data_IF_189137817722
#
_entry.id   IF_189137817722
#
_cell.length_a   1.000
_cell.length_b   1.000
_cell.length_c   1.000
_cell.angle_alpha   90.00
_cell.angle_beta   90.00
_cell.angle_gamma   90.00
#
_symmetry.space_group_name_H-M   'P 1'
#
loop_
_entity.id
_entity.type
_entity.pdbx_description
1 polymer ?
#
# COMPACT_ATOMS: atom_id res chain seq x y z
N UNK A 1 -41.61 -32.97 51.32
CA UNK A 1 -41.11 -33.82 49.86
C UNK A 1 -39.72 -33.29 49.97
N UNK A 2 -38.62 -33.70 50.44
CA UNK A 2 -36.83 -33.49 50.48
C UNK A 2 -36.26 -34.55 49.50
N UNK A 3 -35.87 -34.00 48.05
CA UNK A 3 -34.81 -34.44 47.68
C UNK A 3 -33.48 -33.84 47.65
N UNK A 4 -32.65 -34.41 48.18
CA UNK A 4 -31.38 -34.07 48.17
C UNK A 4 -30.57 -34.50 46.79
N UNK A 5 -29.83 -33.43 46.66
CA UNK A 5 -28.22 -34.23 45.55
C UNK A 5 -27.78 -35.03 45.99
N UNK A 6 -27.05 -35.49 44.39
CA UNK A 6 -25.64 -35.92 44.68
C UNK A 6 -25.13 -35.79 43.50
N UNK A 7 -23.87 -35.16 43.25
CA UNK A 7 -22.52 -35.35 43.04
C UNK A 7 -22.43 -35.57 41.61
N UNK A 8 -21.54 -34.98 40.96
CA UNK A 8 -21.07 -35.74 39.44
C UNK A 8 -20.45 -34.54 38.66
N UNK A 9 -19.43 -33.95 38.86
CA UNK A 9 -18.24 -33.43 38.12
C UNK A 9 -17.40 -34.41 38.17
N UNK A 10 -16.57 -34.85 37.18
CA UNK A 10 -15.56 -33.65 35.98
C UNK A 10 -15.66 -33.60 34.61
N UNK A 11 -16.06 -33.00 34.18
CA UNK A 11 -15.71 -31.87 32.63
C UNK A 11 -14.39 -32.10 32.29
N UNK A 12 -14.05 -32.71 31.97
CA UNK A 12 -12.07 -32.31 31.57
C UNK A 12 -12.34 -31.05 30.63
N UNK A 13 -11.01 -30.53 30.26
CA UNK A 13 -10.85 -29.85 29.56
C UNK A 13 -10.88 -29.93 27.89
N UNK A 14 -11.97 -29.17 27.37
CA UNK A 14 -12.03 -29.18 25.79
C UNK A 14 -11.26 -28.30 25.34
N UNK A 15 -9.79 -29.04 25.36
CA UNK A 15 -8.56 -28.19 24.59
C UNK A 15 -9.62 -28.13 22.94
N UNK A 16 -9.79 -26.91 22.75
CA UNK A 16 -9.76 -26.34 21.73
C UNK A 16 -8.71 -26.06 20.58
N UNK A 17 -8.11 -27.72 20.32
CA UNK A 17 -7.30 -26.98 19.50
C UNK A 17 -8.18 -26.41 17.91
N UNK A 18 -7.77 -25.02 18.03
CA UNK A 18 -8.36 -24.61 17.07
C UNK A 18 -7.24 -24.22 15.95
N UNK A 19 -7.98 -25.61 15.01
CA UNK A 19 -7.18 -26.06 13.65
C UNK A 19 -6.23 -24.83 13.05
N UNK A 20 -5.38 -24.65 13.07
CA UNK A 20 -4.32 -24.02 12.33
C UNK A 20 -5.36 -23.55 11.11
N UNK A 21 -5.38 -22.10 10.95
CA UNK A 21 -6.10 -21.62 9.79
C UNK A 21 -5.11 -21.75 8.84
N UNK A 22 -4.59 -22.86 8.02
CA UNK A 22 -3.77 -22.93 7.37
C UNK A 22 -3.59 -21.56 6.19
N UNK A 23 -2.30 -21.19 6.44
CA UNK A 23 -2.03 -20.03 4.84
C UNK A 23 -2.84 -19.90 3.82
N UNK A 24 -3.76 -18.64 4.17
CA UNK A 24 -4.35 -18.02 3.07
C UNK A 24 -3.68 -18.30 1.76
N UNK A 25 -3.47 -19.26 0.72
CA UNK A 25 -3.05 -19.60 -0.36
C UNK A 25 -4.08 -19.01 -0.91
N UNK A 26 -4.19 -17.54 -1.20
CA UNK A 26 -5.07 -16.91 -1.77
C UNK A 26 -5.01 -17.07 -3.06
N UNK A 27 -5.74 -17.57 -4.37
CA UNK A 27 -5.00 -17.97 -5.69
C UNK A 27 -4.14 -16.21 -6.01
N UNK A 28 -2.98 -16.61 -6.61
CA UNK A 28 -2.09 -15.71 -7.28
C UNK A 28 -2.86 -15.49 -7.85
N UNK A 29 -3.16 -14.29 -7.90
CA UNK A 29 -4.02 -13.23 -9.04
C UNK A 29 -3.14 -12.46 -10.21
N UNK A 30 -3.84 -13.25 -11.04
CA UNK A 30 -2.55 -13.38 -12.28
C UNK A 30 -3.09 -11.84 -13.10
N UNK A 31 -1.69 -11.00 -12.33
CA UNK A 31 -1.40 -9.31 -12.86
C UNK A 31 -1.46 -8.74 -11.65
N UNK A 32 -1.16 -9.08 -10.66
CA UNK A 32 -0.48 -8.24 -9.68
C UNK A 32 0.87 -7.88 -9.58
N UNK A 33 1.06 -6.36 -9.62
CA UNK A 33 2.68 -6.19 -9.28
C UNK A 33 2.98 -6.18 -8.15
N UNK A 34 4.14 -6.77 -7.72
CA UNK A 34 4.78 -6.39 -6.32
C UNK A 34 6.10 -5.67 -6.15
N UNK A 35 5.61 -4.24 -5.91
CA UNK A 35 6.57 -3.43 -5.55
C UNK A 35 7.41 -3.82 -4.29
N UNK A 36 9.15 -3.83 -4.00
CA UNK A 36 9.61 -4.35 -2.59
C UNK A 36 10.45 -2.18 -2.76
N UNK A 37 10.54 -2.06 -1.23
CA UNK A 37 10.31 -0.60 -1.51
C UNK A 37 11.30 -0.66 0.14
N UNK A 38 12.38 -0.13 0.11
CA UNK A 38 12.92 0.25 1.33
C UNK A 38 12.38 1.01 2.16
N UNK A 39 12.63 1.47 3.54
CA UNK A 39 11.78 2.26 3.92
C UNK A 39 11.93 3.84 3.67
N UNK A 40 13.14 4.39 3.03
CA UNK A 40 13.26 5.75 2.36
C UNK A 40 12.64 6.08 1.01
N UNK A 41 12.33 4.72 0.53
CA UNK A 41 11.40 4.60 -0.47
C UNK A 41 9.87 4.50 -0.60
N UNK A 42 9.63 4.27 -0.09
CA UNK A 42 8.19 4.25 0.96
C UNK A 42 7.45 5.47 1.14
N UNK A 43 8.29 6.21 1.96
CA UNK A 43 8.48 7.72 2.56
C UNK A 43 8.89 8.43 1.02
N UNK A 44 9.37 8.37 0.20
CA UNK A 44 9.39 9.14 -0.90
C UNK A 44 8.54 8.91 -1.82
N UNK A 45 7.81 7.72 -2.40
CA UNK A 45 6.45 7.63 -2.35
C UNK A 45 5.29 8.00 -2.06
N UNK A 46 5.21 8.16 -0.89
CA UNK A 46 4.25 8.94 0.17
C UNK A 46 3.91 9.90 -0.13
N UNK A 47 5.01 10.78 -0.37
CA UNK A 47 5.49 11.91 0.08
C UNK A 47 5.15 12.80 -1.80
N UNK A 48 5.56 12.01 -2.72
CA UNK A 48 5.33 12.49 -4.45
C UNK A 48 3.49 11.87 -4.16
N UNK A 49 2.72 11.12 -4.07
CA UNK A 49 1.37 10.83 -3.83
C UNK A 49 0.46 11.78 -3.71
N UNK A 50 1.22 12.16 -1.87
CA UNK A 50 0.62 13.12 -1.55
C UNK A 50 0.54 14.49 -1.77
N UNK A 51 1.61 14.90 -2.54
CA UNK A 51 2.42 16.11 -2.92
C UNK A 51 1.33 16.15 -4.58
N UNK A 52 1.45 14.73 -5.32
CA UNK A 52 0.61 15.37 -6.50
C UNK A 52 -0.90 15.25 -6.09
N UNK A 53 -1.25 14.40 -5.25
CA UNK A 53 -2.88 14.60 -4.60
C UNK A 53 -3.18 15.68 -4.56
N UNK A 54 -2.35 16.92 -3.30
CA UNK A 54 -2.85 18.18 -2.89
C UNK A 54 -2.55 19.04 -4.45
N UNK A 55 -1.72 18.88 -5.43
CA UNK A 55 -1.57 19.94 -6.63
C UNK A 55 -2.51 19.65 -7.55
N UNK A 56 -2.89 18.33 -7.83
CA UNK A 56 -4.11 17.74 -8.77
C UNK A 56 -5.87 18.37 -7.93
N UNK A 57 -5.94 18.33 -6.54
CA UNK A 57 -6.69 18.92 -5.81
C UNK A 57 -7.13 20.40 -6.13
N UNK A 58 -5.64 21.02 -5.90
CA UNK A 58 -5.89 22.85 -6.23
C UNK A 58 -5.99 23.29 -7.14
N UNK A 59 -5.39 22.62 -8.60
CA UNK A 59 -4.88 23.11 -9.54
C UNK A 59 -5.50 22.37 -10.69
N UNK A 60 -6.42 21.54 -10.53
CA UNK A 60 -6.97 21.07 -11.56
C UNK A 60 -8.30 20.97 -11.76
N UNK A 61 -9.21 21.27 -13.19
CA UNK A 61 -10.85 21.24 -13.42
C UNK A 61 -11.03 19.96 -12.30
N UNK A 62 -12.33 20.14 -11.72
CA UNK A 62 -13.14 18.84 -11.04
C UNK A 62 -13.38 17.85 -12.52
N UNK A 63 -12.97 17.15 -12.62
CA UNK A 63 -13.39 15.99 -13.76
C UNK A 63 -13.88 14.66 -13.08
N UNK A 64 -14.52 13.82 -13.64
CA UNK A 64 -14.97 12.74 -13.25
C UNK A 64 -13.30 11.76 -13.47
N UNK A 65 -12.79 11.88 -14.49
CA UNK A 65 -11.48 11.21 -14.45
C UNK A 65 -10.35 11.76 -13.56
N UNK A 66 -10.45 12.97 -13.10
CA UNK A 66 -9.47 13.53 -12.28
C UNK A 66 -10.00 12.99 -10.89
N UNK A 67 -11.06 12.97 -10.57
CA UNK A 67 -11.51 12.39 -9.39
C UNK A 67 -11.39 11.15 -8.66
N UNK A 68 -11.77 10.42 -10.14
CA UNK A 68 -11.46 9.42 -9.91
C UNK A 68 -9.63 8.15 -9.35
N UNK A 69 -9.14 9.38 -10.06
CA UNK A 69 -7.73 9.38 -10.00
C UNK A 69 -6.99 9.53 -8.43
N UNK A 70 -7.57 10.64 -7.65
CA UNK A 70 -7.58 11.54 -6.36
C UNK A 70 -8.12 10.12 -5.84
N UNK A 71 -8.97 9.48 -5.79
CA UNK A 71 -9.55 8.13 -5.14
C UNK A 71 -8.62 7.22 -4.89
N UNK A 72 -8.01 6.76 -5.83
CA UNK A 72 -7.21 5.51 -6.48
C UNK A 72 -6.00 6.18 -5.25
N UNK A 73 -5.33 7.20 -5.71
CA UNK A 73 -4.40 7.83 -4.71
C UNK A 73 -4.46 7.75 -3.72
N UNK A 74 -6.00 8.31 -2.73
CA UNK A 74 -6.02 8.26 -1.56
C UNK A 74 -5.75 6.88 -0.99
N UNK A 75 -6.81 5.92 -1.52
CA UNK A 75 -6.73 4.41 -1.70
C UNK A 75 -5.07 3.79 -1.06
N UNK A 76 -4.58 4.00 -2.16
CA UNK A 76 -3.42 3.35 -2.31
C UNK A 76 -2.44 4.45 -1.09
N UNK A 77 -2.15 5.12 -0.76
CA UNK A 77 -1.83 5.97 0.48
C UNK A 77 -1.83 5.15 1.70
N UNK A 78 -3.31 5.10 2.38
CA UNK A 78 -3.87 4.53 2.85
C UNK A 78 -3.24 3.04 3.05
N UNK A 79 -2.90 2.21 1.88
CA UNK A 79 -2.16 0.86 1.69
C UNK A 79 -0.91 1.25 2.26
N UNK A 80 -0.19 2.21 1.33
CA UNK A 80 1.79 2.80 1.83
C UNK A 80 1.52 3.34 3.21
N UNK A 81 0.39 3.64 4.12
CA UNK A 81 1.09 4.54 5.38
C UNK A 81 0.69 3.11 6.23
N UNK A 82 -0.13 1.83 5.89
CA UNK A 82 -0.31 0.67 6.55
C UNK A 82 0.83 0.29 6.63
N UNK A 83 2.18 0.42 5.84
CA UNK A 83 2.87 -0.49 5.62
C UNK A 83 4.13 0.36 6.40
N UNK A 84 3.92 -0.02 7.85
CA UNK A 84 5.24 -0.32 8.55
C UNK A 84 6.64 -0.80 8.80
N UNK A 85 7.62 -0.69 7.44
CA UNK A 85 8.77 -2.10 7.70
C UNK A 85 9.39 -1.00 8.78
N UNK A 86 10.18 -2.52 9.50
CA UNK A 86 11.09 -2.12 10.70
C UNK A 86 12.29 -1.31 9.65
N UNK A 87 13.23 -0.91 10.64
CA UNK A 87 14.24 -0.15 10.75
C UNK A 87 15.78 -1.30 9.80
N UNK A 88 15.66 -0.59 8.68
CA UNK A 88 16.33 -1.27 7.57
C UNK A 88 15.69 -2.63 6.74
N UNK A 89 14.43 -2.91 7.50
CA UNK A 89 13.48 -3.62 6.44
C UNK A 89 13.03 -3.17 5.36
N UNK A 90 11.92 -3.99 4.79
CA UNK A 90 11.44 -3.54 3.27
C UNK A 90 9.87 -3.35 3.00
N UNK A 91 9.17 -2.89 2.53
CA UNK A 91 7.72 -2.92 2.56
C UNK A 91 7.59 -3.74 1.09
N UNK A 92 6.38 -4.49 1.15
CA UNK A 92 5.93 -5.21 -0.02
C UNK A 92 4.19 -4.85 -0.25
N UNK A 93 4.52 -4.20 -1.36
CA UNK A 93 3.23 -3.11 -2.09
C UNK A 93 3.01 -3.97 -3.22
N UNK A 94 1.70 -4.85 -2.98
CA UNK A 94 0.88 -6.00 -4.13
C UNK A 94 0.18 -4.60 -4.68
N UNK A 95 0.39 -4.56 -6.37
CA UNK A 95 -0.77 -3.66 -6.80
C UNK A 95 -1.46 -4.24 -7.44
N UNK A 96 -2.69 -4.43 -8.19
CA UNK A 96 -3.54 -4.41 -9.44
C UNK A 96 -2.87 -3.93 -10.36
N UNK A 97 -3.32 -4.51 -11.33
CA UNK A 97 -3.05 -3.29 -13.13
C UNK A 97 -3.21 -2.06 -12.95
N UNK A 98 -4.49 -1.84 -12.68
CA UNK A 98 -4.95 -0.55 -12.40
C UNK A 98 -4.30 0.29 -11.77
N UNK A 99 -3.78 0.03 -10.40
CA UNK A 99 -3.42 0.58 -9.21
C UNK A 99 -2.24 0.82 -9.99
N UNK A 100 -1.56 -0.20 -10.54
CA UNK A 100 -0.14 -0.61 -11.13
C UNK A 100 0.02 1.06 -12.06
N UNK A 101 -1.04 1.16 -12.91
CA UNK A 101 -1.24 1.66 -14.18
C UNK A 101 -1.26 3.44 -13.84
N UNK A 102 -2.38 3.63 -12.70
CA UNK A 102 -2.40 4.85 -12.27
C UNK A 102 -1.17 5.54 -11.37
N UNK A 103 -0.61 4.31 -10.90
CA UNK A 103 1.18 5.11 -9.93
C UNK A 103 1.78 5.64 -11.17
N UNK A 104 1.77 4.52 -11.93
CA UNK A 104 3.09 4.89 -13.49
C UNK A 104 2.13 6.51 -14.10
N UNK A 105 1.44 6.31 -14.28
CA UNK A 105 0.41 7.80 -14.67
C UNK A 105 0.87 9.06 -14.14
N UNK A 106 0.79 8.75 -12.76
CA UNK A 106 1.21 10.02 -11.90
C UNK A 106 2.35 10.28 -11.78
N UNK A 107 3.12 9.03 -11.40
CA UNK A 107 5.01 9.04 -11.63
C UNK A 107 5.58 9.92 -12.65
N UNK A 108 5.07 9.36 -13.95
CA UNK A 108 4.93 10.29 -15.27
C UNK A 108 4.80 11.74 -15.55
N UNK A 109 3.62 12.04 -14.97
CA UNK A 109 3.13 13.59 -14.71
C UNK A 109 3.98 13.84 -14.14
N UNK A 110 4.31 13.56 -12.55
CA UNK A 110 4.94 13.73 -11.99
C UNK A 110 6.75 14.57 -12.78
N UNK A 111 7.02 13.56 -13.56
CA UNK A 111 8.47 13.62 -14.15
C UNK A 111 8.18 14.42 -15.29
N UNK A 112 7.47 14.56 -16.50
CA UNK A 112 7.03 15.58 -17.55
C UNK A 112 6.59 16.77 -16.88
N UNK A 113 6.51 17.22 -15.90
CA UNK A 113 6.09 18.77 -15.14
C UNK A 113 7.10 19.16 -14.63
N UNK A 114 8.26 20.28 -15.20
CA UNK A 114 9.35 20.69 -14.92
C UNK A 114 9.05 20.97 -13.41
N UNK A 115 8.00 22.02 -12.81
CA UNK A 115 7.80 22.32 -11.83
C UNK A 115 7.61 21.37 -10.79
N UNK A 116 6.87 20.45 -10.84
CA UNK A 116 6.68 18.97 -10.19
C UNK A 116 7.81 18.37 -9.88
N UNK A 117 8.64 18.09 -10.73
CA UNK A 117 9.97 17.28 -11.21
C UNK A 117 11.17 18.17 -10.23
N UNK A 118 11.26 19.20 -10.73
CA UNK A 118 12.01 19.86 -9.81
C UNK A 118 11.87 19.64 -8.10
N UNK A 119 10.68 20.07 -7.80
CA UNK A 119 9.47 19.96 -6.35
C UNK A 119 10.27 18.49 -5.76
N UNK A 120 9.99 17.64 -6.79
CA UNK A 120 9.88 16.31 -6.49
C UNK A 120 11.58 15.43 -6.56
N UNK A 121 12.20 16.21 -7.00
CA UNK A 121 13.88 15.44 -7.65
C UNK A 121 13.99 14.28 -6.55
N UNK A 122 14.36 15.26 -5.25
CA UNK A 122 14.90 14.40 -4.59
C UNK A 122 14.38 13.12 -4.14
N UNK A 123 12.83 12.84 -4.09
CA UNK A 123 11.99 11.72 -4.00
C UNK A 123 11.85 11.08 -5.40
N UNK A 124 12.00 11.26 -6.40
CA UNK A 124 12.21 10.90 -8.15
C UNK A 124 13.62 10.26 -7.68
N UNK A 125 14.75 10.78 -7.51
CA UNK A 125 16.21 10.24 -7.18
C UNK A 125 15.83 8.67 -6.59
N UNK A 126 15.27 8.62 -5.19
CA UNK A 126 14.98 7.70 -4.18
C UNK A 126 14.35 6.72 -4.92
N UNK A 127 13.15 6.87 -5.41
CA UNK A 127 12.27 5.56 -6.28
C UNK A 127 13.12 5.53 -7.28
N UNK A 128 13.57 6.18 -8.24
CA UNK A 128 14.16 5.77 -9.48
C UNK A 128 14.83 4.02 -9.99
N UNK A 129 15.25 3.57 -8.65
CA UNK A 129 15.90 2.16 -8.65
C UNK A 129 14.59 1.15 -8.66
N UNK A 130 13.92 1.30 -7.62
CA UNK A 130 12.76 0.97 -7.73
C UNK A 130 11.71 0.83 -9.20
N UNK A 131 12.00 1.54 -10.07
CA UNK A 131 11.51 1.97 -11.27
C UNK A 131 12.32 1.36 -12.71
N UNK A 132 13.66 1.11 -12.37
CA UNK A 132 14.07 1.02 -13.32
C UNK A 132 14.87 2.46 -14.19
N UNK A 133 14.42 3.36 -14.01
CA UNK A 133 14.92 4.63 -13.94
C UNK A 133 16.69 5.59 -13.62
N UNK A 134 17.25 5.68 -14.54
CA UNK A 134 18.47 6.24 -14.42
C UNK A 134 18.02 7.58 -13.22
N UNK A 135 18.90 7.16 -12.28
CA UNK A 135 18.84 8.69 -12.00
C UNK A 135 19.17 9.80 -11.81
N UNK A 136 20.33 10.07 -12.89
CA UNK A 136 21.24 10.80 -14.00
C UNK A 136 19.85 11.72 -14.61
N UNK A 137 19.14 11.09 -15.01
CA UNK A 137 17.60 11.59 -16.34
C UNK A 137 16.70 12.40 -15.48
N UNK A 138 16.31 12.45 -14.27
CA UNK A 138 15.51 13.30 -12.99
C UNK A 138 15.66 14.29 -12.32
#
# INVERSE_FOLDING_TARGET
MSHPDPDGDPAAPRLHFGKATSASDGPADPGRTLLILSRDQLAALRAVLAGYRQEAFQHLLPTPERNERLRQIQALLGRLYALEPPPGGQGWLSLSPEEWSCLLQVLQAVRTQPALQERWRQQLQRLAPAFGWDPRTL
#
